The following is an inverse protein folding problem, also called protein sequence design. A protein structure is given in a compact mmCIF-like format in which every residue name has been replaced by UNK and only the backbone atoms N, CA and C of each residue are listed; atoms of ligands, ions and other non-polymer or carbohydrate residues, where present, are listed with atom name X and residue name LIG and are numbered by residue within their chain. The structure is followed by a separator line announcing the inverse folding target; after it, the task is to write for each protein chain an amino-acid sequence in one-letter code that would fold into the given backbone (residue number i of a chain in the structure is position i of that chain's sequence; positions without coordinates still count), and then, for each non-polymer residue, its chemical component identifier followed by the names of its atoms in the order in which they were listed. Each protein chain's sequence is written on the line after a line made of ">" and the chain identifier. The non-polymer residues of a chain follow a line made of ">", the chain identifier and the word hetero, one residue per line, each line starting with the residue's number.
data_IF_066737506386
#
_entry.id   IF_066737506386
#
_cell.length_a   1.000
_cell.length_b   1.000
_cell.length_c   1.000
_cell.angle_alpha   90.00
_cell.angle_beta   90.00
_cell.angle_gamma   90.00
#
_symmetry.space_group_name_H-M   'P 1'
#
loop_
_entity.id
_entity.type
_entity.pdbx_description
1 polymer ?
#
# COMPACT_ATOMS: atom_id res chain seq x y z
N UNK A 1 8.74 1.33 9.51
CA UNK A 1 7.34 1.24 9.00
C UNK A 1 7.49 1.25 7.30
N UNK A 2 6.67 0.35 6.32
CA UNK A 2 6.94 0.29 5.29
C UNK A 2 6.63 1.73 4.31
N UNK A 3 7.93 2.19 3.18
CA UNK A 3 8.25 3.84 3.04
C UNK A 3 9.27 4.25 3.80
N UNK A 4 9.92 4.14 5.18
CA UNK A 4 10.76 4.65 6.13
C UNK A 4 11.98 4.02 5.46
N UNK A 5 11.94 2.81 5.43
CA UNK A 5 13.67 1.82 5.23
C UNK A 5 13.87 1.96 3.39
N UNK A 6 14.70 2.05 3.09
CA UNK A 6 15.77 1.69 1.70
C UNK A 6 14.74 0.58 1.42
N UNK A 7 14.59 0.93 -0.53
CA UNK A 7 13.98 -0.14 -0.87
C UNK A 7 12.43 -0.70 -0.40
N UNK A 8 11.69 0.09 0.63
CA UNK A 8 10.46 0.21 0.45
C UNK A 8 9.13 1.42 0.01
N UNK A 9 7.99 0.24 -0.02
CA UNK A 9 7.00 1.38 -0.55
C UNK A 9 6.11 1.65 0.49
N UNK A 10 5.63 2.26 0.63
CA UNK A 10 4.45 2.62 1.60
C UNK A 10 3.00 3.56 1.37
N UNK A 11 1.93 2.94 1.57
CA UNK A 11 0.66 4.00 1.33
C UNK A 11 0.21 4.13 3.24
N UNK A 12 0.30 5.30 3.76
CA UNK A 12 -0.47 5.26 5.40
C UNK A 12 -1.28 5.96 5.38
N UNK A 13 -1.99 4.86 6.39
CA UNK A 13 -3.31 5.73 6.48
C UNK A 13 -3.93 7.23 7.11
N UNK A 14 -3.25 7.31 7.53
CA UNK A 14 -2.94 8.97 8.56
C UNK A 14 -2.60 9.59 7.31
N UNK A 15 -3.45 10.48 7.27
CA UNK A 15 -3.46 11.59 5.58
C UNK A 15 -3.25 11.14 4.35
N UNK A 16 -2.92 9.87 3.89
CA UNK A 16 -2.94 9.09 3.02
C UNK A 16 -1.80 9.43 2.05
N UNK A 17 -0.35 9.56 2.94
CA UNK A 17 0.25 9.66 2.05
C UNK A 17 1.26 8.79 1.19
N UNK A 18 1.92 8.89 0.26
CA UNK A 18 3.24 7.79 0.30
C UNK A 18 4.01 7.57 0.51
N UNK A 19 4.83 6.98 1.01
CA UNK A 19 6.13 7.40 1.62
C UNK A 19 7.29 5.86 0.86
N UNK A 20 8.44 6.82 0.44
CA UNK A 20 9.37 6.41 0.17
C UNK A 20 10.54 6.36 0.62
N UNK A 21 11.55 5.60 0.84
CA UNK A 21 13.32 6.50 1.43
C UNK A 21 12.95 7.66 2.26
N UNK A 22 12.31 7.45 2.88
CA UNK A 22 11.80 8.51 4.43
C UNK A 22 11.29 9.81 3.50
N UNK A 23 11.53 9.92 2.30
CA UNK A 23 10.24 10.94 1.65
C UNK A 23 8.78 10.44 1.35
N UNK A 24 7.68 11.71 1.58
CA UNK A 24 6.28 11.48 1.58
C UNK A 24 5.61 12.64 0.86
N UNK A 25 4.94 12.05 -0.56
CA UNK A 25 4.25 12.39 -0.93
C UNK A 25 2.39 12.38 -0.70
N UNK A 26 1.75 13.82 -1.02
CA UNK A 26 0.06 13.26 -1.02
C UNK A 26 -0.22 12.55 -2.12
N UNK A 27 -0.94 11.27 -2.11
CA UNK A 27 -1.99 10.52 -3.17
C UNK A 27 -3.18 10.42 -2.36
N UNK A 28 -3.48 9.58 -1.84
CA UNK A 28 -5.37 9.46 -1.43
C UNK A 28 -5.51 10.64 -0.40
N UNK A 29 -6.50 10.34 0.35
CA UNK A 29 -7.07 10.40 1.39
C UNK A 29 -6.80 9.78 2.87
N UNK A 30 -7.04 10.01 3.71
CA UNK A 30 -6.99 9.36 4.93
C UNK A 30 -8.40 8.35 4.76
N UNK A 31 -7.38 6.76 5.65
CA UNK A 31 -8.54 5.82 5.92
C UNK A 31 -8.48 5.09 7.23
N UNK A 32 -9.61 4.42 7.33
CA UNK A 32 -10.19 4.13 8.87
C UNK A 32 -10.49 2.92 9.03
N UNK A 33 -10.80 2.72 10.01
CA UNK A 33 -11.31 1.79 10.57
C UNK A 33 -12.67 0.66 9.55
N UNK A 34 -12.48 -0.09 8.71
CA UNK A 34 -13.62 -0.72 8.43
C UNK A 34 -13.36 -0.44 7.14
N UNK A 35 -12.53 0.22 6.55
CA UNK A 35 -11.90 0.56 5.38
C UNK A 35 -10.97 -0.86 4.83
N UNK A 36 -11.17 -1.21 3.31
CA UNK A 36 -10.47 -2.15 2.76
C UNK A 36 -9.55 -1.63 1.75
N UNK A 37 -8.29 -1.48 2.04
CA UNK A 37 -6.92 -1.17 1.17
C UNK A 37 -6.57 -1.91 0.69
N UNK A 38 -6.22 -2.07 -0.95
CA UNK A 38 -5.71 -3.20 -2.23
C UNK A 38 -4.60 -2.55 -2.32
N UNK A 39 -3.67 -3.17 -2.45
CA UNK A 39 -2.38 -3.02 -2.81
C UNK A 39 -1.95 -3.85 -4.11
N UNK A 40 -1.72 -3.19 -5.37
CA UNK A 40 -1.44 -3.94 -6.82
C UNK A 40 -0.08 -3.71 -7.50
N UNK A 41 0.41 -4.58 -7.41
CA UNK A 41 1.43 -4.68 -8.40
C UNK A 41 1.39 -4.89 -9.80
N UNK A 42 1.75 -3.64 -10.28
CA UNK A 42 1.91 -3.98 -11.62
C UNK A 42 3.07 -4.40 -12.26
N UNK A 43 3.23 -5.74 -12.75
CA UNK A 43 4.99 -6.53 -12.93
C UNK A 43 4.96 -5.93 -14.00
N UNK A 44 4.37 -5.97 -15.27
CA UNK A 44 4.78 -5.66 -16.47
C UNK A 44 4.59 -3.69 -16.59
N UNK A 45 4.19 -3.11 -16.33
CA UNK A 45 4.12 -1.98 -16.42
C UNK A 45 5.35 -1.39 -15.26
N UNK A 46 5.71 -1.84 -14.29
CA UNK A 46 6.60 -1.51 -13.24
C UNK A 46 5.53 -0.56 -12.05
N UNK A 47 4.53 -0.51 -11.84
CA UNK A 47 3.83 0.10 -11.04
C UNK A 47 3.35 -0.41 -10.10
N UNK A 48 2.82 0.48 -8.58
CA UNK A 48 1.86 0.44 -7.77
C UNK A 48 1.01 1.09 -7.70
N UNK A 49 -0.25 0.42 -7.47
CA UNK A 49 -1.20 1.76 -7.33
C UNK A 49 -2.38 1.07 -6.22
N UNK A 50 -3.02 1.87 -5.21
CA UNK A 50 -3.96 1.15 -4.42
C UNK A 50 -5.38 1.48 -5.01
N UNK A 51 -6.29 0.61 -4.00
CA UNK A 51 -7.28 1.06 -4.16
C UNK A 51 -7.88 1.06 -2.53
N UNK A 52 -9.13 1.62 -2.57
CA UNK A 52 -9.99 2.19 -1.07
C UNK A 52 -10.75 1.44 -1.60
N UNK A 53 -12.04 0.41 -0.60
CA UNK A 53 -13.18 -0.17 -0.69
C UNK A 53 -13.29 -0.01 -2.07
N UNK A 54 -12.06 -1.14 -3.10
CA UNK A 54 -12.58 -1.11 -4.70
C UNK A 54 -12.65 -0.32 -5.59
N UNK A 55 -12.27 1.23 -5.07
CA UNK A 55 -12.05 2.37 -5.81
C UNK A 55 -10.68 2.23 -5.86
N UNK A 56 -10.37 2.50 -7.28
CA UNK A 56 -8.39 2.62 -7.80
C UNK A 56 -8.29 4.15 -7.70
N UNK A 57 -7.01 4.19 -6.79
CA UNK A 57 -6.85 6.01 -6.19
C UNK A 57 -5.53 6.62 -7.25
N UNK A 58 -5.47 5.61 -8.40
CA UNK A 58 -4.53 6.38 -9.34
C UNK A 58 -3.24 6.07 -8.97
N UNK A 59 -1.78 6.09 -9.97
CA UNK A 59 -0.28 5.45 -9.61
C UNK A 59 0.30 5.70 -8.44
N UNK A 60 0.66 4.94 -7.99
CA UNK A 60 1.34 5.52 -6.68
C UNK A 60 3.02 5.61 -6.85
N UNK A 61 3.89 4.69 -7.17
CA UNK A 61 4.95 4.28 -7.54
C UNK A 61 4.83 3.59 -8.91
N UNK A 62 5.63 4.68 -9.51
CA UNK A 62 6.22 4.24 -10.86
C UNK A 62 7.99 3.87 -11.15
N UNK A 63 8.76 3.33 -11.91
CA UNK A 63 10.11 3.05 -11.70
C UNK A 63 10.55 2.36 -11.30
N UNK A 64 9.93 1.10 -10.62
CA UNK A 64 10.00 0.94 -9.11
C UNK A 64 11.80 0.34 -9.53
N UNK A 65 12.58 0.66 -8.82
CA UNK A 65 13.98 0.53 -8.85
C UNK A 65 14.33 -0.64 -7.66
N UNK A 66 14.15 -2.21 -8.43
CA UNK A 66 14.55 -3.35 -8.09
C UNK A 66 13.96 -4.46 -8.85
N UNK A 67 14.31 -5.10 -9.43
CA UNK A 67 14.27 -6.25 -10.14
C UNK A 67 14.28 -8.07 -9.72
N UNK A 68 14.01 -7.50 -8.43
CA UNK A 68 14.08 -8.56 -6.63
C UNK A 68 12.57 -8.84 -6.57
N UNK A 69 12.81 -9.93 -6.16
CA UNK A 69 11.00 -10.00 -5.43
C UNK A 69 10.67 -9.15 -4.86
N UNK A 70 9.27 -8.63 -5.04
CA UNK A 70 8.85 -8.16 -3.86
C UNK A 70 7.67 -9.00 -3.00
N UNK A 71 7.75 -8.28 -1.82
CA UNK A 71 7.00 -9.18 -0.39
C UNK A 71 6.11 -7.90 -0.29
N UNK A 72 4.52 -8.72 0.04
CA UNK A 72 3.74 -7.94 0.68
C UNK A 72 4.22 -7.47 2.08
N UNK A 73 4.19 -6.64 2.39
CA UNK A 73 4.21 -6.00 4.20
C UNK A 73 3.06 -5.11 4.54
N UNK A 74 3.25 -4.88 5.55
CA UNK A 74 1.90 -3.88 6.18
C UNK A 74 2.32 -3.90 7.77
N UNK A 75 2.67 -2.28 8.12
CA UNK A 75 3.10 -2.05 9.22
C UNK A 75 1.82 -1.61 10.28
N UNK A 76 1.71 -1.98 11.34
CA UNK A 76 0.74 -1.06 12.60
C UNK A 76 1.69 -0.28 13.88
N UNK A 77 1.35 1.01 13.82
CA UNK A 77 1.99 1.96 14.77
C UNK A 77 0.88 2.30 16.17
N UNK A 78 -0.74 1.88 15.85
CA UNK A 78 -1.30 2.09 17.11
C UNK A 78 -1.18 0.80 17.92
N UNK A 79 -1.04 1.03 19.26
CA UNK A 79 -0.51 0.41 20.37
C UNK A 79 -2.07 -0.93 20.28
N UNK A 80 -3.09 -0.78 20.09
CA UNK A 80 -4.82 -1.67 19.96
C UNK A 80 -5.06 -1.98 18.38
N UNK A 81 -4.51 -1.74 17.67
CA UNK A 81 -4.19 -1.85 15.94
C UNK A 81 -4.25 -3.34 15.47
N UNK A 82 -5.37 -3.73 15.21
CA UNK A 82 -5.61 -4.59 14.16
C UNK A 82 -5.64 -4.58 13.04
N UNK A 83 -4.98 -5.41 11.80
CA UNK A 83 -5.42 -5.68 10.59
C UNK A 83 -5.48 -7.33 9.91
N UNK A 84 -6.94 -7.28 9.42
CA UNK A 84 -7.08 -8.76 8.49
C UNK A 84 -6.17 -8.17 7.09
N UNK A 85 -5.29 -9.53 6.73
CA UNK A 85 -4.36 -9.21 5.69
C UNK A 85 -5.32 -10.51 5.04
N UNK A 86 -5.53 -10.53 3.36
CA UNK A 86 -5.76 -11.44 2.44
C UNK A 86 -5.00 -11.58 1.86
N UNK A 87 -4.11 -12.51 1.25
CA UNK A 87 -3.34 -13.11 0.36
C UNK A 87 -3.66 -13.64 -0.58
N UNK A 88 -4.63 -13.65 -0.88
CA UNK A 88 -5.46 -14.99 -1.76
C UNK A 88 -5.72 -16.37 -0.83
N UNK A 89 -6.09 -16.15 0.06
CA UNK A 89 -6.05 -17.78 1.35
C UNK A 89 -8.14 -17.61 1.20
N UNK A 90 -8.51 -16.72 0.70
CA UNK A 90 -10.39 -15.96 0.35
C UNK A 90 -10.54 -15.38 -0.69
N UNK A 91 -11.38 -15.30 -1.50
CA UNK A 91 -12.19 -14.41 -2.18
C UNK A 91 -12.00 -12.89 -2.04
N UNK A 92 -11.16 -12.11 -2.69
CA UNK A 92 -11.04 -11.04 -2.31
C UNK A 92 -12.79 -10.13 -2.45
N UNK A 93 -12.39 -9.24 -1.09
CA UNK A 93 -13.88 -8.45 -1.06
C UNK A 93 -14.28 -7.63 -2.37
N UNK A 94 -13.31 -6.85 -3.03
CA UNK A 94 -13.03 -6.05 -4.00
C UNK A 94 -12.61 -6.48 -4.68
N UNK A 95 -12.78 -6.70 -6.41
CA UNK A 95 -12.07 -6.91 -7.65
C UNK A 95 -11.96 -5.30 -8.43
#
# INVERSE_FOLDING_TARGET
>A
MPGWEDSSWGYHGKYGNLYFENDSEPYGTDFMTGDTIGCCLNIRNNTIYYTRNGVNLGIAFRDLKNENAMYPCVGIMSPDGSVGANLGYRKFKYT
#
